data_IF_277341827031
#
_entry.id   IF_277341827031
#
_cell.length_a   1.000
_cell.length_b   1.000
_cell.length_c   1.000
_cell.angle_alpha   90.00
_cell.angle_beta   90.00
_cell.angle_gamma   90.00
#
_symmetry.space_group_name_H-M   'P 1'
#
loop_
_entity.id
_entity.type
_entity.pdbx_description
1 polymer ?
#
# COMPACT_ATOMS: atom_id res chain seq x y z
N UNK A 1 6.57 15.81 -8.55
CA UNK A 1 6.41 14.31 -9.02
C UNK A 1 5.33 13.61 -8.14
N UNK A 2 3.71 13.75 -8.55
CA UNK A 2 3.01 12.81 -7.78
C UNK A 2 2.78 11.75 -8.29
N UNK A 3 2.59 10.92 -6.88
CA UNK A 3 2.19 9.37 -7.06
C UNK A 3 0.30 9.53 -7.65
N UNK A 4 0.47 8.31 -8.82
CA UNK A 4 -0.72 8.01 -9.57
C UNK A 4 -1.50 7.02 -8.89
N UNK A 5 -2.51 7.44 -7.63
CA UNK A 5 -2.57 6.04 -6.98
C UNK A 5 -3.50 4.92 -8.23
N UNK A 6 -4.29 5.55 -9.04
CA UNK A 6 -5.32 5.34 -10.43
C UNK A 6 -4.23 3.72 -10.94
N UNK A 7 -3.01 3.95 -11.05
CA UNK A 7 -2.18 3.26 -11.53
C UNK A 7 -2.09 1.68 -11.04
N UNK A 8 -2.76 1.70 -9.58
CA UNK A 8 -2.15 0.85 -8.80
C UNK A 8 -2.86 -0.76 -9.23
N UNK A 9 -1.93 -1.95 -9.34
CA UNK A 9 -2.55 -3.09 -9.94
C UNK A 9 -3.06 -3.72 -8.46
N UNK A 10 -4.28 -4.34 -8.26
CA UNK A 10 -4.53 -5.08 -7.45
C UNK A 10 -4.69 -6.56 -7.94
N UNK A 11 -4.77 -7.45 -7.07
CA UNK A 11 -4.77 -8.74 -7.65
C UNK A 11 -6.76 -9.52 -7.58
N UNK A 12 -6.60 -10.49 -7.80
CA UNK A 12 -7.85 -11.42 -8.77
C UNK A 12 -8.93 -11.84 -7.38
N UNK A 13 -8.77 -10.92 -6.03
CA UNK A 13 -9.45 -10.76 -4.96
C UNK A 13 -9.46 -9.16 -4.68
N UNK A 14 -8.95 -8.43 -5.30
CA UNK A 14 -9.13 -6.88 -5.53
C UNK A 14 -8.10 -6.51 -4.35
N UNK A 15 -6.95 -6.82 -3.82
CA UNK A 15 -6.15 -6.17 -2.86
C UNK A 15 -4.83 -6.22 -3.31
N UNK A 16 -4.28 -5.14 -2.51
CA UNK A 16 -2.50 -5.36 -2.65
C UNK A 16 -1.71 -4.79 -1.29
N UNK A 17 -0.99 -5.60 -1.46
CA UNK A 17 0.02 -5.76 -0.34
C UNK A 17 0.43 -4.26 -0.10
N UNK A 18 0.41 -3.43 0.77
CA UNK A 18 0.91 -2.42 1.83
C UNK A 18 2.14 -2.91 3.02
N UNK A 19 2.99 -1.96 2.46
CA UNK A 19 4.10 -1.50 3.64
C UNK A 19 3.83 -0.71 4.65
N UNK A 20 3.81 -0.36 6.07
CA UNK A 20 3.85 0.42 7.02
C UNK A 20 5.20 0.26 7.24
N UNK A 21 6.03 1.76 7.34
CA UNK A 21 7.42 2.20 7.72
C UNK A 21 7.25 3.20 8.30
N UNK A 22 8.05 3.57 9.42
CA UNK A 22 7.92 4.78 10.26
C UNK A 22 9.09 5.66 9.46
N UNK A 23 8.28 7.33 9.59
CA UNK A 23 8.95 7.86 8.69
C UNK A 23 10.49 8.56 8.96
N UNK A 24 10.67 8.20 10.07
CA UNK A 24 11.96 8.99 10.67
C UNK A 24 13.32 7.93 11.18
N UNK A 25 12.33 6.89 10.83
CA UNK A 25 14.20 5.60 11.30
C UNK A 25 13.96 5.04 10.45
N UNK A 26 12.76 4.81 9.14
CA UNK A 26 13.14 3.89 8.02
C UNK A 26 12.54 2.48 8.16
N UNK A 27 11.98 2.13 9.58
CA UNK A 27 11.93 0.65 9.96
C UNK A 27 10.51 0.18 9.43
N UNK A 28 10.51 -1.01 8.91
CA UNK A 28 9.29 -1.76 8.40
C UNK A 28 8.84 -1.96 10.08
N UNK A 29 7.52 -1.43 9.63
CA UNK A 29 6.47 -1.78 11.12
C UNK A 29 5.65 -3.25 10.90
N UNK A 30 4.67 -3.16 9.48
CA UNK A 30 4.12 -4.55 8.97
C UNK A 30 3.88 -4.50 7.48
N UNK A 31 3.58 -5.94 7.59
CA UNK A 31 2.68 -6.48 5.95
C UNK A 31 1.87 -6.48 6.09
N UNK A 32 0.34 -5.42 5.38
CA UNK A 32 -0.97 -5.53 5.43
C UNK A 32 -1.60 -5.94 3.63
N UNK A 33 -2.76 -5.84 3.91
CA UNK A 33 -3.25 -6.00 2.62
C UNK A 33 -4.41 -4.72 3.04
N UNK A 34 -4.37 -3.99 1.66
CA UNK A 34 -5.61 -3.21 1.35
C UNK A 34 -6.84 -3.54 -0.02
N UNK A 35 -8.11 -2.92 -0.09
CA UNK A 35 -8.26 -2.97 -0.73
C UNK A 35 -8.67 -1.88 -1.48
N UNK A 36 -9.40 -1.50 -2.50
CA UNK A 36 -9.48 -0.10 -3.48
C UNK A 36 -10.25 1.14 -2.38
N UNK A 37 -10.98 0.77 -1.44
CA UNK A 37 -11.67 1.85 -0.54
C UNK A 37 -10.95 2.05 0.30
N UNK A 38 -9.84 1.02 0.76
CA UNK A 38 -8.89 1.42 2.24
C UNK A 38 -8.20 2.04 1.64
N UNK A 39 -7.77 2.11 0.64
CA UNK A 39 -6.58 3.06 -0.20
C UNK A 39 -7.17 4.68 -0.45
#
# INVERSE_FOLDING_TARGET
>A
MGFDTGSIRFDDEGLVPVILQDISTGEVLTLAWANRQAL
#
